data_IF_735275539479
#
_entry.id   IF_735275539479
#
_cell.length_a   1.000
_cell.length_b   1.000
_cell.length_c   1.000
_cell.angle_alpha   90.00
_cell.angle_beta   90.00
_cell.angle_gamma   90.00
#
_symmetry.space_group_name_H-M   'P 1'
#
loop_
_entity.id
_entity.type
_entity.pdbx_description
1 polymer ?
#
# COMPACT_ATOMS: atom_id res chain seq x y z
N UNK A 1 5.84 -12.34 11.43
CA UNK A 1 6.91 -12.39 11.04
C UNK A 1 7.59 -10.99 11.52
N UNK A 2 8.69 -10.89 12.25
CA UNK A 2 9.20 -9.34 12.51
C UNK A 2 9.33 -9.23 13.95
N UNK A 3 9.96 -8.19 14.27
CA UNK A 3 10.16 -7.31 15.51
C UNK A 3 9.13 -6.32 16.21
N UNK A 4 8.91 -6.94 17.84
CA UNK A 4 8.38 -5.40 18.52
C UNK A 4 9.20 -4.06 17.96
N UNK A 5 8.18 -3.08 18.06
CA UNK A 5 8.72 -1.70 18.24
C UNK A 5 9.83 -1.96 19.65
N UNK A 6 10.45 -2.47 19.49
CA UNK A 6 11.27 -2.46 21.15
C UNK A 6 12.76 -3.20 21.06
N UNK A 7 13.86 -3.08 22.22
CA UNK A 7 14.90 -3.65 22.16
C UNK A 7 15.41 -5.52 21.08
N UNK A 8 14.38 -6.11 21.37
CA UNK A 8 14.15 -7.40 21.55
C UNK A 8 14.41 -7.89 19.90
N UNK A 9 15.69 -8.62 20.01
CA UNK A 9 15.91 -8.95 18.24
C UNK A 9 14.58 -9.67 17.54
N UNK A 10 14.59 -9.70 16.44
CA UNK A 10 12.91 -10.43 15.85
C UNK A 10 13.16 -11.65 15.59
N UNK A 11 11.87 -12.07 16.05
CA UNK A 11 11.46 -13.83 16.47
C UNK A 11 11.81 -14.71 15.25
N UNK A 12 11.24 -14.40 14.28
CA UNK A 12 11.25 -14.25 12.73
C UNK A 12 11.33 -13.48 12.04
N UNK A 13 12.41 -13.22 10.93
CA UNK A 13 13.36 -12.70 9.65
C UNK A 13 12.44 -12.38 8.51
N UNK A 14 12.31 -11.45 8.04
CA UNK A 14 12.10 -11.91 6.50
C UNK A 14 12.91 -13.18 5.54
N UNK A 15 12.31 -13.57 4.92
CA UNK A 15 13.09 -14.84 4.40
C UNK A 15 14.24 -14.54 3.47
N UNK A 16 13.77 -13.32 2.48
CA UNK A 16 14.39 -12.85 1.47
C UNK A 16 15.62 -12.07 2.13
N UNK A 17 16.04 -11.44 2.66
CA UNK A 17 16.53 -9.95 2.71
C UNK A 17 16.81 -9.53 4.48
N UNK A 18 16.43 -10.75 5.06
CA UNK A 18 16.62 -10.61 6.85
C UNK A 18 16.04 -9.42 7.58
N UNK A 19 15.29 -8.65 6.86
CA UNK A 19 14.91 -7.41 7.58
C UNK A 19 13.46 -8.11 8.95
N UNK A 20 13.96 -7.35 9.47
CA UNK A 20 13.12 -7.29 10.65
C UNK A 20 11.56 -6.63 11.24
N UNK A 21 11.43 -5.72 9.77
CA UNK A 21 10.07 -5.17 9.72
C UNK A 21 9.73 -5.25 7.96
N UNK A 22 10.02 -6.39 7.44
CA UNK A 22 9.37 -6.64 5.84
C UNK A 22 8.39 -7.17 5.69
N UNK A 23 7.75 -6.79 4.71
CA UNK A 23 6.93 -7.61 4.00
C UNK A 23 6.46 -7.38 3.19
N UNK A 24 6.11 -8.82 2.17
CA UNK A 24 6.19 -9.02 0.67
C UNK A 24 5.15 -7.99 0.04
N UNK A 25 4.97 -8.16 -1.17
CA UNK A 25 3.27 -7.38 -1.91
C UNK A 25 2.25 -8.40 -1.61
N UNK A 26 2.37 -9.45 -1.28
CA UNK A 26 1.59 -10.47 -1.22
C UNK A 26 0.78 -10.22 0.24
N UNK A 27 1.86 -10.49 1.01
CA UNK A 27 1.31 -10.18 2.30
C UNK A 27 0.30 -8.72 2.73
N UNK A 28 1.21 -7.49 1.92
CA UNK A 28 0.12 -6.46 2.02
C UNK A 28 -1.25 -6.47 1.16
N UNK A 29 -0.99 -6.95 0.36
CA UNK A 29 -2.51 -7.37 -0.53
C UNK A 29 -3.48 -7.98 0.46
N UNK A 30 -3.06 -8.98 0.96
CA UNK A 30 -4.28 -9.92 2.04
C UNK A 30 -4.49 -8.69 3.35
N UNK A 31 -3.70 -8.22 3.70
CA UNK A 31 -3.74 -6.68 4.46
C UNK A 31 -5.15 -6.16 4.07
N UNK A 32 -5.05 -5.51 2.72
CA UNK A 32 -6.01 -4.66 2.11
C UNK A 32 -7.30 -4.79 1.68
N UNK A 33 -6.88 -6.60 1.59
CA UNK A 33 -8.22 -7.49 1.03
C UNK A 33 -9.00 -7.81 2.22
N UNK A 34 -8.52 -8.26 3.61
CA UNK A 34 -9.20 -8.22 5.04
C UNK A 34 -9.74 -7.17 5.32
N UNK A 35 -9.06 -5.94 5.07
CA UNK A 35 -9.27 -4.45 5.81
C UNK A 35 -10.54 -4.68 4.55
N UNK A 36 -10.95 -4.18 3.34
CA UNK A 36 -12.19 -4.20 2.49
C UNK A 36 -13.19 -5.52 2.64
N UNK A 37 -12.83 -6.29 3.58
CA UNK A 37 -14.10 -7.54 3.53
C UNK A 37 -14.21 -7.19 5.14
N UNK A 38 -13.48 -6.52 5.87
CA UNK A 38 -13.84 -5.99 7.25
C UNK A 38 -13.79 -7.05 8.37
N UNK A 39 -12.67 -7.96 8.01
CA UNK A 39 -12.10 -9.63 8.37
C UNK A 39 -10.76 -9.01 9.42
N UNK A 40 -10.03 -7.90 9.02
CA UNK A 40 -8.62 -7.76 9.39
C UNK A 40 -8.91 -7.18 11.10
N UNK A 41 -9.84 -6.65 11.42
CA UNK A 41 -9.82 -5.79 13.23
C UNK A 41 -11.35 -5.79 13.41
N UNK A 42 -11.75 -5.55 14.66
CA UNK A 42 -13.56 -5.24 14.70
C UNK A 42 -13.90 -3.80 13.78
N UNK A 43 -15.22 -3.69 14.28
CA UNK A 43 -16.18 -2.68 13.45
C UNK A 43 -15.56 -1.30 14.07
N UNK A 44 -14.62 -0.80 14.96
CA UNK A 44 -14.31 0.13 15.54
C UNK A 44 -12.70 0.87 14.82
N UNK A 45 -12.16 -0.14 14.97
CA UNK A 45 -10.71 -0.17 14.77
C UNK A 45 -10.64 -0.35 13.17
N UNK A 46 -11.29 -1.23 12.54
CA UNK A 46 -11.66 -1.06 10.43
C UNK A 46 -11.98 0.26 10.35
N UNK A 47 -13.16 1.07 11.31
CA UNK A 47 -13.70 2.28 10.85
C UNK A 47 -12.05 3.23 11.12
N UNK A 48 -11.34 3.46 11.95
CA UNK A 48 -10.37 3.85 12.66
C UNK A 48 -8.96 3.84 11.09
N UNK A 49 -9.22 2.89 11.35
CA UNK A 49 -8.27 2.30 10.14
C UNK A 49 -7.87 2.85 8.83
N UNK A 50 -9.29 2.90 8.30
CA UNK A 50 -9.81 3.44 7.16
C UNK A 50 -9.99 4.90 7.02
N UNK A 51 -10.00 5.61 7.74
CA UNK A 51 -10.67 6.61 8.24
C UNK A 51 -8.68 7.38 7.98
N UNK A 52 -8.20 6.71 8.65
CA UNK A 52 -6.82 7.43 8.61
C UNK A 52 -5.81 7.20 7.23
N UNK A 53 -5.97 5.83 6.86
CA UNK A 53 -5.97 5.90 5.07
C UNK A 53 -6.27 6.31 4.25
N UNK A 54 -7.36 7.04 4.77
CA UNK A 54 -8.25 8.14 3.41
C UNK A 54 -7.43 9.26 3.06
N UNK A 55 -6.64 9.72 4.08
CA UNK A 55 -6.23 11.03 4.10
C UNK A 55 -4.59 10.77 4.26
N UNK A 56 -3.98 10.69 2.55
CA UNK A 56 -2.49 10.97 2.43
C UNK A 56 -2.15 11.89 3.06
N UNK A 57 -1.02 12.26 3.73
CA UNK A 57 0.32 13.61 4.14
C UNK A 57 0.89 13.60 3.03
N UNK A 58 1.00 13.23 2.12
CA UNK A 58 1.59 13.04 1.26
C UNK A 58 1.59 12.65 -0.21
N UNK A 59 1.39 13.70 -0.99
CA UNK A 59 0.88 13.37 -2.77
C UNK A 59 2.11 13.55 -3.66
N UNK A 60 3.03 11.95 -3.27
CA UNK A 60 3.96 11.33 -4.26
C UNK A 60 3.40 9.96 -4.73
N UNK A 61 4.30 9.78 -5.81
CA UNK A 61 3.94 8.27 -6.16
C UNK A 61 2.69 8.10 -7.04
N UNK A 62 1.60 7.10 -6.17
CA UNK A 62 0.21 6.77 -6.81
C UNK A 62 -0.71 7.63 -6.90
N UNK A 63 -0.72 8.52 -5.64
CA UNK A 63 -1.51 10.03 -5.45
C UNK A 63 -1.37 10.68 -6.74
N UNK A 64 0.11 11.26 -6.90
CA UNK A 64 0.34 11.95 -8.33
C UNK A 64 -0.45 11.77 -9.37
N UNK A 65 -0.83 10.34 -9.79
CA UNK A 65 -1.47 9.69 -11.01
C UNK A 65 -3.28 9.32 -10.43
N UNK A 66 -3.62 9.32 -8.99
CA UNK A 66 -4.99 9.02 -8.88
C UNK A 66 -5.18 10.77 -8.70
N UNK A 67 -4.87 11.24 -7.87
CA UNK A 67 -5.57 12.76 -8.00
C UNK A 67 -6.07 13.43 -8.92
N UNK A 68 -7.56 13.81 -8.74
CA UNK A 68 -8.27 14.38 -9.65
C UNK A 68 -8.92 13.72 -10.09
N UNK A 69 -8.76 12.25 -9.84
CA UNK A 69 -9.93 11.17 -10.77
C UNK A 69 -10.86 11.21 -9.51
N UNK A 70 -12.19 10.92 -9.99
CA UNK A 70 -13.42 10.23 -9.34
C UNK A 70 -12.97 9.04 -8.52
N UNK A 71 -12.13 9.09 -7.40
CA UNK A 71 -11.97 7.83 -7.18
C UNK A 71 -11.89 7.82 -5.06
N UNK A 72 -12.26 6.77 -4.49
CA UNK A 72 -11.97 6.73 -3.12
C UNK A 72 -10.44 5.69 -2.55
N UNK A 73 -9.52 6.50 -2.20
CA UNK A 73 -8.18 5.90 -2.01
C UNK A 73 -7.57 5.95 -0.58
N UNK A 74 -7.64 4.60 -0.13
CA UNK A 74 -7.02 4.08 0.88
C UNK A 74 -5.61 4.08 0.91
N UNK A 75 -4.70 4.55 1.55
CA UNK A 75 -2.97 4.57 1.36
C UNK A 75 -2.31 4.51 2.02
N UNK A 76 -1.28 3.69 2.03
CA UNK A 76 0.20 4.06 2.53
C UNK A 76 1.32 3.60 1.82
N UNK A 77 1.96 5.27 2.04
CA UNK A 77 3.30 5.45 1.39
C UNK A 77 4.42 4.70 2.18
N UNK A 78 5.93 4.41 1.39
CA UNK A 78 7.18 4.21 1.95
C UNK A 78 7.99 4.47 1.54
N UNK A 79 9.40 4.93 1.72
CA UNK A 79 10.76 5.60 1.49
C UNK A 79 11.32 4.76 2.78
N UNK A 80 12.55 3.67 2.01
CA UNK A 80 13.87 3.50 2.97
C UNK A 80 14.97 3.48 1.91
N UNK A 81 16.23 4.83 2.24
CA UNK A 81 17.32 4.58 1.01
C UNK A 81 16.80 4.42 -0.30
N UNK A 82 17.05 3.52 -1.20
CA UNK A 82 16.97 3.50 -2.62
C UNK A 82 15.31 2.53 -2.83
N UNK A 83 14.83 2.35 -1.09
CA UNK A 83 13.90 1.56 -1.74
C UNK A 83 12.62 2.63 -0.94
N UNK A 84 11.49 2.56 -3.08
CA UNK A 84 10.18 3.25 -2.36
C UNK A 84 9.09 2.26 -2.37
N UNK A 85 8.23 2.20 -1.69
CA UNK A 85 6.85 1.68 -1.39
C UNK A 85 5.71 2.30 -1.68
N UNK A 86 4.63 1.83 -2.27
CA UNK A 86 3.19 2.78 -2.27
C UNK A 86 2.42 0.97 -2.04
N UNK A 87 1.64 1.23 -1.64
CA UNK A 87 0.36 0.52 -1.50
C UNK A 87 -1.19 1.33 -1.32
N UNK A 88 -1.98 1.26 -1.93
CA UNK A 88 -3.36 1.77 -1.63
C UNK A 88 -4.56 0.50 -2.29
N UNK A 89 -6.05 0.63 -1.54
CA UNK A 89 -7.08 0.16 -1.63
C UNK A 89 -7.77 1.28 -2.67
N UNK A 90 -7.94 1.24 -4.15
CA UNK A 90 -8.86 1.97 -4.58
C UNK A 90 -9.94 1.59 -4.69
N UNK A 91 -11.28 2.49 -4.93
CA UNK A 91 -12.15 2.13 -4.96
C UNK A 91 -13.12 3.47 -6.03
N UNK A 92 -13.18 2.85 -7.75
CA UNK A 92 -13.74 3.78 -8.61
C UNK A 92 -15.40 3.21 -9.02
N UNK A 93 -16.07 3.96 -9.91
CA UNK A 93 -17.29 3.53 -10.54
C UNK A 93 -16.97 2.37 -11.40
N UNK A 94 -15.93 1.97 -11.32
CA UNK A 94 -15.57 0.52 -12.52
C UNK A 94 -15.61 -0.46 -11.61
N UNK A 95 -15.32 -0.44 -10.31
CA UNK A 95 -14.80 -1.66 -9.76
C UNK A 95 -14.02 -0.97 -8.13
N UNK A 96 -13.70 -2.06 -7.52
CA UNK A 96 -12.32 -1.69 -6.59
C UNK A 96 -11.59 -2.21 -7.05
N UNK A 97 -10.02 -2.06 -6.64
CA UNK A 97 -9.06 -2.79 -6.76
C UNK A 97 -7.68 -2.45 -5.49
N UNK A 98 -6.93 -3.16 -5.31
CA UNK A 98 -5.91 -3.22 -4.64
C UNK A 98 -4.55 -3.05 -5.61
N UNK A 99 -3.55 -2.05 -5.24
CA UNK A 99 -2.65 -1.51 -6.29
C UNK A 99 -1.59 -1.94 -5.40
N UNK A 100 -0.26 -1.90 -5.21
CA UNK A 100 1.09 -2.37 -4.64
C UNK A 100 2.31 -2.27 -5.47
N UNK A 101 3.26 -1.83 -4.66
CA UNK A 101 4.46 -1.84 -5.66
C UNK A 101 5.92 -1.35 -5.08
N UNK A 102 6.62 -2.47 -4.47
CA UNK A 102 8.07 -2.46 -4.15
C UNK A 102 9.03 -2.39 -4.41
N UNK A 103 9.77 -1.25 -5.21
CA UNK A 103 10.61 -0.80 -5.83
C UNK A 103 12.35 -0.32 -4.99
N UNK A 104 13.35 -1.23 -5.63
CA UNK A 104 14.73 -0.73 -5.20
C UNK A 104 15.43 -0.19 -6.02
N UNK A 105 15.37 1.14 -6.71
CA UNK A 105 15.86 2.21 -7.72
C UNK A 105 15.60 3.31 -7.43
N UNK A 106 16.44 3.99 -7.72
CA UNK A 106 16.45 5.80 -7.96
C UNK A 106 15.67 6.49 -8.27
N UNK A 107 14.92 5.40 -9.75
CA UNK A 107 13.93 5.81 -10.18
C UNK A 107 12.53 5.28 -10.16
N UNK A 108 12.42 4.97 -8.66
CA UNK A 108 11.48 3.86 -8.18
C UNK A 108 10.38 5.03 -7.89
N UNK A 109 10.42 6.32 -7.56
CA UNK A 109 9.14 6.94 -7.53
C UNK A 109 8.30 7.16 -9.02
N UNK A 110 8.87 7.28 -10.55
CA UNK A 110 8.44 7.40 -10.99
C UNK A 110 8.18 6.10 -12.01
N UNK A 111 8.35 4.58 -11.52
CA UNK A 111 8.37 3.93 -11.87
C UNK A 111 6.90 3.10 -10.93
N UNK A 112 6.24 3.71 -9.84
CA UNK A 112 4.91 3.98 -9.08
C UNK A 112 4.17 4.16 -9.65
N UNK A 113 4.68 5.49 -10.41
CA UNK A 113 3.80 6.63 -10.97
C UNK A 113 3.28 6.04 -12.05
N UNK A 114 4.10 5.33 -13.16
CA UNK A 114 3.79 4.92 -14.16
C UNK A 114 2.69 3.94 -13.75
N UNK A 115 2.90 2.59 -12.58
CA UNK A 115 2.70 1.95 -12.63
C UNK A 115 0.46 2.30 -11.63
N UNK A 116 0.59 2.87 -11.41
CA UNK A 116 -0.78 3.65 -10.89
C UNK A 116 -1.74 4.28 -11.49
N UNK A 117 -0.94 4.64 -13.28
CA UNK A 117 -1.92 5.13 -14.03
C UNK A 117 -2.35 3.88 -15.13
N UNK A 118 -0.83 3.21 -15.52
CA UNK A 118 -1.17 1.83 -16.05
C UNK A 118 -2.51 0.98 -15.81
N UNK A 119 -2.15 0.72 -14.66
CA UNK A 119 -3.08 -0.41 -13.85
C UNK A 119 -4.64 0.19 -13.90
N UNK A 120 -5.04 1.76 -13.35
CA UNK A 120 -6.22 2.60 -13.08
C UNK A 120 -6.56 2.45 -14.23
N UNK A 121 -5.80 2.81 -15.67
CA UNK A 121 -6.71 2.80 -16.87
C UNK A 121 -6.99 1.18 -16.94
N UNK A 122 -6.26 0.14 -17.08
CA UNK A 122 -7.00 -1.28 -17.34
C UNK A 122 -7.63 -1.60 -16.65
N UNK A 123 -8.28 -0.74 -15.49
CA UNK A 123 -9.57 -1.56 -14.63
C UNK A 123 -10.46 -0.73 -15.13
N UNK A 124 -10.28 0.43 -15.45
CA UNK A 124 -11.96 1.46 -16.06
C UNK A 124 -11.66 0.82 -17.34
N UNK A 125 -11.49 0.35 -18.64
CA UNK A 125 -11.22 0.02 -19.64
C UNK A 125 -12.04 -0.88 -19.64
N UNK A 126 -12.11 -2.09 -18.78
CA UNK A 126 -13.33 -3.04 -18.81
C UNK A 126 -14.79 -2.68 -18.68
#
# INVERSE_FOLDING_TARGET
MGKDFGQSPAHKRDPIRGLSHGATVYQVARLYYRLAMGTLLDLEHTLMMRDILSRPGINHKFIKRLEGLNVTILRKSGSWKSFHADSALVESAAGRYILLGLEDNADGEQQLQALARAVHQLVTSL
#
